data_IF_789229950602
#
_entry.id   IF_789229950602
#
_cell.length_a   1.000
_cell.length_b   1.000
_cell.length_c   1.000
_cell.angle_alpha   90.00
_cell.angle_beta   90.00
_cell.angle_gamma   90.00
#
_symmetry.space_group_name_H-M   'P 1'
#
loop_
_entity.id
_entity.type
_entity.pdbx_description
1 polymer ?
#
# COMPACT_ATOMS: atom_id res chain seq x y z
N UNK A 1 8.33 26.35 4.54
CA UNK A 1 9.25 25.79 4.05
C UNK A 1 8.53 25.32 2.78
N UNK A 2 9.14 26.45 1.60
CA UNK A 2 8.44 26.12 0.52
C UNK A 2 9.04 24.91 -0.49
N UNK A 3 8.21 24.23 -0.64
CA UNK A 3 9.01 23.09 -2.10
C UNK A 3 9.39 23.98 -3.31
N UNK A 4 10.12 23.44 -3.86
CA UNK A 4 10.67 24.08 -5.26
C UNK A 4 9.76 23.59 -6.35
N UNK A 5 9.64 23.97 -7.32
CA UNK A 5 8.84 23.56 -8.39
C UNK A 5 9.45 22.45 -9.04
N UNK A 6 9.25 21.40 -9.26
CA UNK A 6 10.58 20.75 -10.19
C UNK A 6 11.50 19.13 -9.69
N UNK A 7 11.13 19.41 -8.38
CA UNK A 7 11.73 18.47 -7.03
C UNK A 7 10.43 17.28 -7.20
N UNK A 8 10.50 16.29 -8.11
CA UNK A 8 9.78 14.97 -7.34
C UNK A 8 10.17 14.81 -6.18
N UNK A 9 9.54 14.44 -4.91
CA UNK A 9 9.98 14.06 -3.66
C UNK A 9 10.19 12.73 -3.52
N UNK A 10 11.73 12.57 -3.34
CA UNK A 10 11.78 10.92 -2.89
C UNK A 10 10.63 10.25 -2.57
N UNK A 11 10.46 9.19 -3.71
CA UNK A 11 9.02 8.08 -3.23
C UNK A 11 10.18 6.85 -2.74
N UNK A 12 9.64 6.89 -1.14
CA UNK A 12 10.09 5.13 -0.97
C UNK A 12 9.38 4.39 -1.72
N UNK A 13 9.81 3.35 -2.38
CA UNK A 13 8.84 2.73 -2.71
C UNK A 13 9.75 1.22 -2.12
N UNK A 14 8.68 0.04 -2.12
CA UNK A 14 9.07 -1.39 -1.53
C UNK A 14 8.39 -2.27 -2.53
N UNK A 15 8.76 -2.73 -3.06
CA UNK A 15 8.16 -3.80 -4.03
C UNK A 15 8.61 -5.46 -3.31
N UNK A 16 7.28 -6.17 -3.69
CA UNK A 16 7.62 -7.69 -3.27
C UNK A 16 7.03 -8.22 -4.43
N UNK A 17 8.34 -8.95 -4.40
CA UNK A 17 9.21 -9.64 -5.63
C UNK A 17 9.10 -11.49 -5.48
N UNK A 18 8.80 -12.58 -6.18
CA UNK A 18 8.99 -13.85 -5.55
C UNK A 18 7.98 -14.88 -6.45
N UNK A 19 8.26 -16.39 -6.38
CA UNK A 19 7.22 -16.76 -7.66
C UNK A 19 5.85 -16.73 -6.91
N UNK A 20 5.01 -17.74 -7.70
CA UNK A 20 3.77 -17.91 -7.28
C UNK A 20 3.31 -18.55 -6.06
N UNK A 21 2.61 -18.24 -5.02
CA UNK A 21 2.07 -18.77 -3.83
C UNK A 21 2.83 -18.12 -2.76
N UNK A 22 4.64 -17.77 -2.40
CA UNK A 22 5.01 -17.28 -1.55
C UNK A 22 4.57 -16.77 -0.84
N UNK A 23 3.55 -16.06 -0.84
CA UNK A 23 2.77 -14.79 0.30
C UNK A 23 3.19 -13.17 -0.24
N UNK A 24 3.83 -12.90 -1.37
CA UNK A 24 4.07 -11.39 -1.91
C UNK A 24 2.79 -10.47 -1.51
N UNK A 25 1.49 -11.30 -1.70
CA UNK A 25 0.26 -10.27 -1.52
C UNK A 25 -0.24 -9.70 -0.41
N UNK A 26 0.18 -10.83 0.85
CA UNK A 26 0.04 -11.05 2.28
C UNK A 26 1.04 -10.08 2.77
N UNK A 27 1.98 -9.96 2.42
CA UNK A 27 3.20 -9.22 2.99
C UNK A 27 3.19 -8.27 2.95
N UNK A 28 2.72 -8.24 1.39
CA UNK A 28 2.21 -6.35 0.89
C UNK A 28 1.47 -5.63 1.72
N UNK A 29 0.44 -6.51 1.86
CA UNK A 29 -1.16 -6.21 2.35
C UNK A 29 -0.35 -5.61 4.31
N UNK A 30 0.11 -6.64 5.38
CA UNK A 30 0.70 -6.16 5.89
C UNK A 30 1.62 -5.09 6.32
N UNK A 31 2.60 -4.92 5.29
CA UNK A 31 3.45 -4.15 5.47
C UNK A 31 2.80 -2.76 5.32
N UNK A 32 2.12 -2.61 4.20
CA UNK A 32 1.43 -1.49 4.00
C UNK A 32 0.34 -1.14 5.62
N UNK A 33 0.08 -1.91 6.29
CA UNK A 33 -1.43 -1.43 7.60
C UNK A 33 -0.24 -0.83 8.79
N UNK A 34 1.05 -1.92 8.56
CA UNK A 34 2.70 -1.71 9.63
C UNK A 34 2.95 -0.02 9.10
N UNK A 35 2.73 0.23 7.94
CA UNK A 35 3.92 1.41 7.85
C UNK A 35 2.46 2.73 7.75
N UNK A 36 1.51 2.09 7.67
CA UNK A 36 0.65 3.46 8.47
C UNK A 36 -0.33 3.75 9.40
N UNK A 37 0.75 2.74 10.30
CA UNK A 37 0.64 2.51 11.80
C UNK A 37 1.48 3.53 12.42
N UNK A 38 2.74 3.37 11.37
CA UNK A 38 3.72 4.57 12.44
C UNK A 38 3.92 5.69 11.58
N UNK A 39 3.13 5.62 10.31
CA UNK A 39 3.35 6.87 9.52
C UNK A 39 3.28 8.25 10.11
N UNK A 40 3.04 9.63 10.07
CA UNK A 40 2.73 10.74 10.48
C UNK A 40 1.01 10.49 9.75
N UNK A 41 0.26 11.65 10.76
CA UNK A 41 -0.79 11.99 10.19
C UNK A 41 -1.02 12.45 8.94
N UNK A 42 0.21 13.31 8.23
CA UNK A 42 -0.47 13.73 7.08
C UNK A 42 0.41 12.88 5.54
N UNK A 43 1.19 12.00 5.85
CA UNK A 43 1.75 11.05 5.21
C UNK A 43 0.40 9.68 4.58
N UNK A 44 0.99 9.07 3.43
CA UNK A 44 -0.01 8.28 2.77
C UNK A 44 0.47 7.13 2.24
N UNK A 45 -0.03 5.74 2.72
CA UNK A 45 0.44 4.48 1.84
C UNK A 45 -0.20 4.27 0.85
N UNK A 46 -0.08 3.91 -0.60
CA UNK A 46 -0.02 4.06 -1.65
C UNK A 46 -0.20 1.84 -1.24
N UNK A 47 -1.15 1.02 -1.45
CA UNK A 47 -0.79 -0.45 -1.91
C UNK A 47 -1.27 -0.71 -3.21
N UNK A 48 -0.35 -0.86 -4.46
CA UNK A 48 -1.10 -1.94 -5.16
C UNK A 48 -0.47 -3.05 -5.86
N UNK A 49 -1.41 -4.05 -6.76
CA UNK A 49 -0.77 -5.15 -7.32
C UNK A 49 -0.35 -4.84 -8.94
N UNK A 50 0.58 -5.17 -9.32
CA UNK A 50 0.39 -4.98 -10.67
C UNK A 50 -0.08 -6.58 -11.75
N UNK A 51 0.02 -7.39 -10.69
CA UNK A 51 -0.39 -8.89 -10.89
C UNK A 51 -1.89 -9.08 -11.14
N UNK A 52 -2.35 -9.79 -12.70
CA UNK A 52 -3.65 -9.64 -13.21
C UNK A 52 -4.24 -10.22 -12.10
N UNK A 53 -4.06 -11.14 -11.03
CA UNK A 53 -4.92 -11.96 -10.30
C UNK A 53 -5.73 -10.94 -9.25
N UNK A 54 -6.95 -11.35 -8.59
CA UNK A 54 -7.69 -10.68 -7.53
C UNK A 54 -7.06 -10.62 -6.34
N UNK A 55 -5.97 -11.26 -6.09
CA UNK A 55 -5.26 -11.72 -5.06
C UNK A 55 -5.05 -10.63 -3.56
N UNK A 56 -5.33 -9.25 -4.40
CA UNK A 56 -5.03 -8.07 -3.71
C UNK A 56 -6.55 -7.90 -2.73
N UNK A 57 -7.78 -8.09 -3.42
CA UNK A 57 -9.19 -7.96 -3.34
C UNK A 57 -9.00 -9.10 -1.95
N UNK A 58 -8.79 -10.01 -2.24
CA UNK A 58 -8.95 -11.43 -1.39
C UNK A 58 -8.40 -11.24 -0.17
N UNK A 59 -6.97 -10.54 -0.19
CA UNK A 59 -5.71 -10.86 0.80
C UNK A 59 -6.17 -9.28 1.72
N UNK A 60 -7.34 -8.24 1.26
CA UNK A 60 -7.80 -7.34 2.22
C UNK A 60 -9.29 -7.48 2.50
N UNK A 61 -10.38 -8.21 2.07
CA UNK A 61 -11.65 -8.92 2.12
C UNK A 61 -12.47 -7.57 1.93
N UNK A 62 -12.38 -7.09 0.53
CA UNK A 62 -12.81 -5.76 0.12
C UNK A 62 -12.49 -5.93 -1.59
N UNK A 63 -13.46 -5.58 -2.27
CA UNK A 63 -13.35 -5.03 -3.74
C UNK A 63 -12.41 -3.96 -3.56
N UNK A 64 -10.98 -4.33 -4.86
CA UNK A 64 -10.10 -3.15 -5.16
C UNK A 64 -10.28 -3.59 -6.61
N UNK A 65 -9.91 -2.39 -7.21
CA UNK A 65 -9.97 -2.33 -8.54
C UNK A 65 -9.49 -1.27 -9.47
N UNK A 66 -9.35 -0.54 -10.41
CA UNK A 66 -8.24 0.39 -10.88
C UNK A 66 -8.51 2.03 -10.63
N UNK A 67 -9.34 2.35 -9.65
CA UNK A 67 -9.65 3.56 -8.98
C UNK A 67 -8.84 3.34 -7.71
N UNK A 68 -8.57 4.08 -7.07
CA UNK A 68 -8.01 4.32 -5.87
C UNK A 68 -8.97 4.36 -4.58
N UNK A 69 -9.06 3.37 -3.82
CA UNK A 69 -9.91 2.86 -2.75
C UNK A 69 -9.29 2.95 -1.62
N UNK A 70 -10.01 4.05 -0.65
CA UNK A 70 -9.18 4.48 1.17
C UNK A 70 -9.94 2.87 1.69
N UNK A 71 -8.47 1.82 2.45
CA UNK A 71 -8.61 0.94 2.65
C UNK A 71 -8.78 1.13 4.14
N UNK A 72 -7.72 2.01 5.04
CA UNK A 72 -7.89 2.29 6.10
C UNK A 72 -6.75 3.66 6.35
N UNK A 73 -7.40 4.28 7.72
CA UNK A 73 -7.17 5.08 8.31
C UNK A 73 -5.93 5.06 9.18
N UNK A 74 -5.21 6.44 9.22
CA UNK A 74 -4.21 6.21 10.59
C UNK A 74 -4.83 6.49 11.52
N UNK A 75 -4.09 5.25 12.68
CA UNK A 75 -4.86 5.38 14.29
C UNK A 75 -6.07 4.42 13.98
N UNK A 76 -6.36 3.84 13.00
CA UNK A 76 -7.40 2.73 12.91
C UNK A 76 -6.99 1.73 12.05
N UNK A 77 -5.81 1.65 11.63
CA UNK A 77 -5.45 0.32 10.92
C UNK A 77 -5.31 -1.10 11.54
N UNK A 78 -5.97 -1.60 11.40
CA UNK A 78 -6.26 -3.32 12.04
C UNK A 78 -6.66 -4.22 10.77
N UNK A 79 -6.12 -5.41 11.11
CA UNK A 79 -6.36 -6.57 10.25
C UNK A 79 -7.83 -7.50 10.99
#
# INVERSE_FOLDING_TARGET
MKRKRGELPLAHYLFFGGKGGVGKTTAASAAALHLLDQSKSDERILLFSTDPAHSLSDSLGISVGDRLTEIARHGRARL
#
